data_IF_064694097544
#
_entry.id   IF_064694097544
#
_cell.length_a   1.000
_cell.length_b   1.000
_cell.length_c   1.000
_cell.angle_alpha   90.00
_cell.angle_beta   90.00
_cell.angle_gamma   90.00
#
_symmetry.space_group_name_H-M   'P 1'
#
loop_
_entity.id
_entity.type
_entity.pdbx_description
1 polymer ?
#
# COMPACT_ATOMS: atom_id res chain seq x y z
N UNK A 1 27.02 1.74 -15.48
CA UNK A 1 27.35 1.04 -14.92
C UNK A 1 28.48 1.34 -13.92
N UNK A 2 29.62 2.69 -14.07
CA UNK A 2 30.15 3.08 -13.08
C UNK A 2 28.91 3.57 -12.17
N UNK A 3 28.13 4.56 -12.27
CA UNK A 3 27.68 5.23 -10.98
C UNK A 3 26.51 4.50 -10.87
N UNK A 4 25.64 3.20 -11.12
CA UNK A 4 26.11 2.03 -10.27
C UNK A 4 26.28 1.47 -9.05
N UNK A 5 27.63 0.96 -9.45
CA UNK A 5 28.65 0.41 -8.79
C UNK A 5 28.95 1.41 -7.31
N UNK A 6 29.04 2.67 -7.71
CA UNK A 6 29.36 3.70 -6.93
C UNK A 6 27.34 4.17 -6.18
N UNK A 7 26.59 3.82 -6.28
CA UNK A 7 25.39 4.19 -5.78
C UNK A 7 25.50 3.17 -4.66
N UNK A 8 25.53 1.58 -5.23
CA UNK A 8 25.65 0.52 -3.99
C UNK A 8 26.87 0.85 -2.87
N UNK A 9 27.88 0.98 -3.09
CA UNK A 9 28.91 1.43 -2.54
C UNK A 9 28.66 2.60 -1.13
N UNK A 10 27.61 3.54 -1.34
CA UNK A 10 26.81 4.68 -0.87
C UNK A 10 25.98 4.10 0.02
N UNK A 11 25.28 3.12 0.00
CA UNK A 11 24.42 2.66 0.96
C UNK A 11 25.13 2.26 1.98
N UNK A 12 25.46 3.00 2.94
CA UNK A 12 25.63 2.69 4.29
C UNK A 12 25.02 2.46 5.29
N UNK A 13 25.17 0.72 5.38
CA UNK A 13 24.53 0.14 6.64
C UNK A 13 24.04 1.50 7.43
N UNK A 14 22.79 1.58 7.93
CA UNK A 14 22.68 2.42 9.34
C UNK A 14 22.74 1.67 10.56
N UNK A 15 21.91 0.14 10.78
CA UNK A 15 21.51 -0.41 11.72
C UNK A 15 21.66 -1.76 11.08
N UNK A 16 22.18 -2.89 11.91
CA UNK A 16 22.21 -4.45 12.13
C UNK A 16 21.06 -5.15 12.96
N UNK A 17 20.32 -5.85 12.41
CA UNK A 17 19.86 -6.96 13.41
C UNK A 17 18.34 -6.55 13.44
N UNK A 18 17.76 -5.64 12.78
CA UNK A 18 16.67 -5.03 12.70
C UNK A 18 15.20 -5.72 12.68
N UNK A 19 14.68 -6.35 14.12
CA UNK A 19 13.38 -6.40 13.86
C UNK A 19 12.17 -5.38 14.25
N UNK A 20 11.27 -5.25 13.04
CA UNK A 20 10.27 -4.50 12.86
C UNK A 20 8.96 -5.26 13.71
N UNK A 21 8.48 -4.88 14.53
CA UNK A 21 6.97 -5.39 15.50
C UNK A 21 5.49 -4.38 15.04
N UNK A 22 4.55 -5.04 14.32
CA UNK A 22 3.55 -4.48 14.22
C UNK A 22 2.45 -4.82 14.90
N UNK A 23 1.55 -3.43 15.98
CA UNK A 23 0.68 -3.86 16.69
C UNK A 23 -0.28 -3.33 16.44
N UNK A 24 -1.45 -3.41 16.00
CA UNK A 24 -2.99 -3.03 15.75
C UNK A 24 -3.65 -3.27 16.68
N UNK A 25 -4.87 -1.98 17.17
CA UNK A 25 -5.51 -2.34 17.85
C UNK A 25 -6.94 -3.48 17.75
N UNK A 26 -7.33 -3.86 18.63
CA UNK A 26 -8.66 -4.81 18.79
C UNK A 26 -9.43 -4.92 17.58
N UNK A 27 -9.83 -3.46 17.35
CA UNK A 27 -10.87 -3.21 16.14
C UNK A 27 -9.96 -3.86 14.83
N UNK A 28 -9.03 -4.04 14.82
CA UNK A 28 -8.28 -4.58 13.43
C UNK A 28 -7.49 -5.77 13.62
N UNK A 29 -6.98 -6.23 13.03
CA UNK A 29 -5.96 -7.31 12.75
C UNK A 29 -5.48 -7.89 11.60
N UNK A 30 -4.03 -8.45 11.61
CA UNK A 30 -3.27 -8.68 10.73
C UNK A 30 -3.40 -10.07 9.92
N UNK A 31 -3.45 -10.37 9.10
CA UNK A 31 -3.41 -11.35 8.50
C UNK A 31 -2.53 -12.37 8.75
N UNK A 32 -2.43 -13.75 9.40
CA UNK A 32 -1.11 -14.68 9.58
C UNK A 32 -0.92 -14.99 7.78
N UNK A 33 0.52 -15.12 7.44
CA UNK A 33 1.06 -15.78 6.28
C UNK A 33 0.90 -17.04 6.64
N UNK A 34 0.85 -17.70 7.31
CA UNK A 34 1.11 -19.17 7.88
C UNK A 34 -0.35 -19.85 7.88
N UNK A 35 -0.93 -19.06 8.68
CA UNK A 35 -2.44 -19.59 8.47
C UNK A 35 -3.52 -18.26 8.52
N UNK A 36 -4.25 -18.82 6.97
CA UNK A 36 -5.18 -16.90 6.84
C UNK A 36 -6.49 -17.11 7.39
N UNK A 37 -6.64 -18.08 7.76
CA UNK A 37 -7.87 -18.16 8.65
C UNK A 37 -7.65 -17.27 10.30
N UNK A 38 -6.19 -17.29 10.42
CA UNK A 38 -5.57 -16.69 11.98
C UNK A 38 -5.73 -15.07 11.65
N UNK A 39 -6.03 -14.23 12.76
CA UNK A 39 -6.32 -12.57 12.97
C UNK A 39 -5.71 -12.45 13.77
N UNK A 40 -4.40 -12.23 13.90
CA UNK A 40 -3.53 -11.83 14.95
C UNK A 40 -3.37 -10.21 15.15
N UNK A 41 -3.49 -9.81 16.27
CA UNK A 41 -3.04 -8.16 17.32
C UNK A 41 -1.34 -8.21 16.61
N UNK A 42 -0.59 -8.81 16.25
CA UNK A 42 0.51 -8.58 16.58
C UNK A 42 1.83 -9.30 15.13
N UNK A 43 2.06 -8.46 14.61
CA UNK A 43 3.44 -9.49 13.57
C UNK A 43 4.65 -8.84 13.48
N UNK A 44 5.66 -10.04 13.84
CA UNK A 44 7.38 -9.54 13.96
C UNK A 44 7.75 -9.91 12.39
N UNK A 45 8.60 -8.88 11.99
CA UNK A 45 9.12 -9.46 10.72
C UNK A 45 10.65 -8.91 10.55
N UNK A 46 11.32 -9.86 10.67
CA UNK A 46 12.96 -9.75 10.69
C UNK A 46 13.41 -8.93 9.43
N UNK A 47 14.08 -8.01 9.24
CA UNK A 47 14.69 -6.88 8.52
C UNK A 47 15.80 -7.40 7.96
N UNK A 48 16.98 -7.60 9.35
CA UNK A 48 18.87 -7.59 9.11
C UNK A 48 19.17 -6.33 8.90
N UNK A 49 19.71 -6.20 8.05
CA UNK A 49 20.56 -4.70 7.82
C UNK A 49 19.46 -3.53 6.67
N UNK A 50 19.57 -2.68 7.60
CA UNK A 50 18.67 -1.73 7.25
C UNK A 50 19.85 -0.40 6.41
N UNK A 51 19.79 0.01 5.71
CA UNK A 51 19.97 1.46 5.07
C UNK A 51 18.99 2.65 5.02
N UNK A 52 19.62 3.60 4.29
CA UNK A 52 18.36 4.62 4.23
C UNK A 52 17.28 4.14 3.25
N UNK A 53 17.43 3.32 2.59
CA UNK A 53 15.98 3.04 1.23
C UNK A 53 15.74 1.95 1.87
N UNK A 54 15.75 1.37 2.85
CA UNK A 54 15.29 0.07 3.23
C UNK A 54 14.00 0.53 4.02
N UNK A 55 12.92 0.40 2.95
CA UNK A 55 11.42 0.17 3.42
C UNK A 55 10.42 -1.31 3.68
N UNK A 56 9.86 -1.05 4.67
CA UNK A 56 8.92 -2.14 5.04
C UNK A 56 7.30 -1.56 5.56
N UNK A 57 6.71 -2.50 4.34
CA UNK A 57 5.06 -2.59 4.78
C UNK A 57 4.28 -3.04 4.88
N UNK A 58 3.56 -3.17 5.67
CA UNK A 58 2.78 -4.28 6.85
C UNK A 58 0.85 -3.53 6.28
N UNK A 59 0.21 -4.98 6.24
CA UNK A 59 -1.25 -5.06 5.88
C UNK A 59 -1.98 -5.60 7.38
N UNK A 60 -3.15 -4.58 7.03
CA UNK A 60 -4.01 -4.98 8.04
C UNK A 60 -5.61 -5.06 7.98
N UNK A 61 -6.72 -5.69 8.41
CA UNK A 61 -7.45 -5.61 8.14
C UNK A 61 -8.28 -4.94 9.37
N UNK A 62 -9.52 -4.57 9.00
CA UNK A 62 -10.90 -4.04 9.71
C UNK A 62 -11.38 -5.62 10.70
N UNK A 63 -12.09 -5.34 11.64
CA UNK A 63 -12.66 -6.86 12.11
C UNK A 63 -14.03 -6.80 12.11
N UNK A 64 -14.83 -7.53 12.26
CA UNK A 64 -16.88 -7.41 11.94
C UNK A 64 -17.26 -6.79 12.58
N UNK A 65 -18.12 -6.00 12.46
CA UNK A 65 -18.52 -5.31 13.93
C UNK A 65 -19.85 -6.56 14.51
N UNK A 66 -19.95 -7.46 14.79
CA UNK A 66 -20.44 -8.27 14.90
C UNK A 66 -19.40 -8.78 15.84
N UNK A 67 -17.96 -9.85 15.37
CA UNK A 67 -17.18 -9.96 16.26
C UNK A 67 -16.08 -9.33 17.14
N UNK A 68 -16.09 -7.48 16.50
CA UNK A 68 -15.75 -6.73 17.62
C UNK A 68 -16.85 -7.02 19.01
N UNK A 69 -18.24 -6.77 18.94
CA UNK A 69 -19.18 -6.75 19.87
C UNK A 69 -19.29 -7.53 20.73
N UNK A 70 -19.07 -9.31 20.23
CA UNK A 70 -19.22 -10.58 20.77
C UNK A 70 -17.75 -10.53 21.28
N UNK A 71 -16.87 -10.49 21.00
CA UNK A 71 -15.30 -11.01 21.80
C UNK A 71 -15.09 -9.85 22.44
N UNK A 72 -14.97 -9.06 22.19
CA UNK A 72 -14.13 -7.88 22.21
C UNK A 72 -15.14 -6.44 23.32
N UNK A 73 -16.54 -6.78 23.23
CA UNK A 73 -17.55 -5.86 23.84
C UNK A 73 -17.14 -4.50 23.18
N UNK A 74 -16.76 -4.31 22.20
CA UNK A 74 -16.24 -2.95 21.27
C UNK A 74 -17.31 -2.32 19.88
N UNK A 75 -17.90 -1.30 20.56
CA UNK A 75 -18.79 -1.02 19.08
C UNK A 75 -17.38 -0.01 18.59
N UNK A 76 -17.77 -0.50 17.10
CA UNK A 76 -16.75 0.18 16.11
C UNK A 76 -17.16 1.54 15.93
N UNK A 77 -19.00 2.16 16.17
CA UNK A 77 -19.27 3.07 15.26
C UNK A 77 -18.67 4.16 16.67
N UNK A 78 -18.57 4.26 17.68
CA UNK A 78 -17.85 4.90 19.02
C UNK A 78 -16.28 4.77 18.89
N UNK A 79 -15.86 4.17 18.01
CA UNK A 79 -14.67 4.37 17.91
C UNK A 79 -14.10 5.57 16.78
N UNK A 80 -13.92 6.66 16.99
CA UNK A 80 -13.39 7.97 16.45
C UNK A 80 -11.93 7.62 15.66
N UNK A 81 -11.09 6.98 16.55
CA UNK A 81 -9.91 7.28 16.49
C UNK A 81 -9.08 5.67 16.59
N UNK A 82 -8.69 4.90 15.43
CA UNK A 82 -7.59 3.70 16.13
C UNK A 82 -6.24 4.06 16.27
N UNK A 83 -5.18 3.46 17.20
CA UNK A 83 -4.28 3.48 17.16
C UNK A 83 -3.55 2.33 16.38
N UNK A 84 -2.31 2.65 16.33
CA UNK A 84 -1.18 1.22 16.01
C UNK A 84 0.12 1.96 15.96
N UNK A 85 0.73 0.78 16.25
CA UNK A 85 2.13 1.02 16.90
C UNK A 85 3.37 -0.08 15.79
N UNK A 86 4.10 0.57 16.13
CA UNK A 86 5.32 0.01 15.20
C UNK A 86 6.75 -0.19 16.47
N UNK A 87 7.27 -1.06 16.77
CA UNK A 87 8.30 -1.37 17.50
C UNK A 87 9.42 -1.69 16.56
N UNK A 88 10.37 -0.98 16.62
CA UNK A 88 11.91 -1.37 15.90
C UNK A 88 12.84 -1.09 16.97
N UNK A 89 13.26 -2.99 16.89
CA UNK A 89 14.72 -3.63 17.59
C UNK A 89 15.96 -3.19 16.68
N UNK A 90 16.88 -2.30 17.43
CA UNK A 90 18.03 -2.61 16.11
C UNK A 90 19.46 -2.57 16.74
N UNK A 91 20.54 -2.75 16.45
CA UNK A 91 21.91 -2.50 16.68
C UNK A 91 22.47 -1.75 15.83
N UNK A 92 22.73 -0.32 17.12
CA UNK A 92 23.06 0.81 15.78
C UNK A 92 24.46 0.61 15.23
N UNK A 93 25.05 1.48 14.81
CA UNK A 93 25.99 1.46 13.96
C UNK A 93 27.48 1.51 15.16
N UNK A 94 27.60 2.21 16.43
CA UNK A 94 28.07 2.13 17.30
C UNK A 94 27.89 0.50 18.01
N UNK A 95 27.14 -0.04 18.20
CA UNK A 95 26.88 -1.70 18.44
C UNK A 95 25.96 -1.66 19.79
N UNK A 96 25.70 -0.68 20.22
CA UNK A 96 24.23 -0.17 20.70
C UNK A 96 23.25 -0.78 20.35
N UNK A 97 22.12 -1.46 21.36
CA UNK A 97 20.62 -2.27 21.03
C UNK A 97 20.00 -1.16 21.21
N UNK A 98 19.14 -0.47 20.37
CA UNK A 98 17.74 0.30 21.08
C UNK A 98 16.72 -0.59 20.18
N UNK A 99 15.70 0.36 21.15
CA UNK A 99 14.30 0.42 20.67
C UNK A 99 13.62 1.51 19.93
N UNK A 100 13.30 1.49 18.78
CA UNK A 100 12.37 2.54 18.86
C UNK A 100 10.96 2.37 18.38
N UNK A 101 9.93 3.11 19.23
CA UNK A 101 8.62 3.04 19.24
C UNK A 101 8.21 4.25 18.31
N UNK A 102 6.94 3.88 17.43
CA UNK A 102 6.32 5.09 16.62
C UNK A 102 5.17 4.35 16.55
N UNK A 103 3.73 5.48 17.26
CA UNK A 103 2.61 5.12 17.40
C UNK A 103 2.31 6.59 16.56
N UNK A 104 0.59 5.59 16.04
CA UNK A 104 0.02 7.09 15.09
C UNK A 104 -1.28 6.60 15.43
N UNK A 105 -2.38 7.47 15.44
CA UNK A 105 -3.26 7.55 15.92
C UNK A 105 -3.96 7.58 14.02
N UNK A 106 -5.02 6.81 13.61
CA UNK A 106 -5.86 7.09 12.29
C UNK A 106 -7.43 7.10 12.74
N UNK A 107 -8.18 8.19 12.36
CA UNK A 107 -9.47 8.63 12.32
C UNK A 107 -10.06 7.72 11.26
N UNK A 108 -11.23 6.93 12.06
CA UNK A 108 -12.62 6.11 11.30
C UNK A 108 -13.33 6.85 10.46
N UNK A 109 -14.03 6.35 9.64
CA UNK A 109 -14.75 7.33 8.71
C UNK A 109 -15.90 5.73 7.96
N UNK A 110 -16.98 6.20 8.32
CA UNK A 110 -18.18 5.04 7.65
C UNK A 110 -17.78 5.69 5.86
N UNK A 111 -17.62 7.36 5.70
CA UNK A 111 -17.71 7.83 3.86
C UNK A 111 -16.69 7.15 3.36
N UNK A 112 -16.94 6.46 2.22
CA UNK A 112 -16.38 5.84 1.16
C UNK A 112 -15.28 6.81 0.74
N UNK A 113 -16.00 7.64 0.28
CA UNK A 113 -15.71 8.64 -0.68
C UNK A 113 -14.55 9.92 0.15
N UNK A 114 -14.30 10.13 1.51
CA UNK A 114 -13.78 10.32 2.35
C UNK A 114 -12.61 9.32 2.46
N UNK A 115 -12.46 8.18 2.47
CA UNK A 115 -11.32 7.06 2.68
C UNK A 115 -10.72 7.17 1.43
N UNK A 116 -11.02 7.11 0.01
CA UNK A 116 -10.86 6.87 -0.93
C UNK A 116 -9.57 8.23 -1.67
N UNK A 117 -10.46 9.12 -0.88
CA UNK A 117 -9.61 10.39 -1.21
C UNK A 117 -8.36 10.55 -0.38
N UNK A 118 -8.05 9.85 0.80
CA UNK A 118 -7.27 9.81 1.48
C UNK A 118 -5.84 8.73 1.81
N UNK A 119 -6.76 7.70 0.84
CA UNK A 119 -5.74 6.46 0.08
C UNK A 119 -4.60 6.97 -0.58
N UNK A 120 -3.26 6.59 0.04
CA UNK A 120 -2.75 6.48 -0.50
C UNK A 120 -1.86 5.67 -1.39
N UNK A 121 -2.30 6.07 -2.62
CA UNK A 121 -2.58 5.04 -3.92
C UNK A 121 -1.16 4.16 -4.19
N UNK A 122 0.05 4.91 -4.29
CA UNK A 122 1.23 4.51 -4.89
C UNK A 122 1.52 3.43 -3.91
N UNK A 123 0.88 3.45 -2.35
CA UNK A 123 2.33 2.44 -1.50
C UNK A 123 1.02 0.95 -1.52
N UNK A 124 -0.54 1.85 -1.87
CA UNK A 124 -1.15 0.39 -2.32
C UNK A 124 -0.59 -0.33 -3.41
N UNK A 125 -0.74 0.05 -4.52
CA UNK A 125 -0.22 -0.02 -6.21
C UNK A 125 1.15 -1.19 -5.61
N UNK A 126 1.94 -0.56 -4.86
CA UNK A 126 3.27 -1.38 -4.99
C UNK A 126 3.33 -2.12 -4.08
N UNK A 127 2.55 -2.41 -3.29
CA UNK A 127 2.19 -3.79 -2.01
C UNK A 127 1.48 -4.78 -2.74
N UNK A 128 0.29 -4.38 -3.57
CA UNK A 128 0.01 -5.46 -4.42
C UNK A 128 0.85 -5.75 -5.55
N UNK A 129 1.80 -5.26 -6.23
CA UNK A 129 2.91 -5.52 -7.02
C UNK A 129 3.82 -6.36 -6.36
N UNK A 130 4.15 -6.24 -5.21
CA UNK A 130 5.26 -7.28 -4.08
C UNK A 130 4.10 -8.43 -3.61
N UNK A 131 2.73 -8.34 -3.32
CA UNK A 131 2.00 -9.52 -3.08
C UNK A 131 2.41 -10.31 -4.19
N UNK A 132 1.68 -9.96 -5.78
CA UNK A 132 1.55 -10.37 -6.56
C UNK A 132 3.26 -11.46 -6.73
N UNK A 133 4.46 -10.46 -7.07
CA UNK A 133 5.44 -11.10 -6.90
C UNK A 133 5.98 -12.11 -6.26
N UNK A 134 5.67 -12.17 -5.16
CA UNK A 134 5.90 -13.39 -4.09
C UNK A 134 5.07 -14.55 -4.26
N UNK A 135 4.25 -14.46 -4.77
CA UNK A 135 2.66 -15.16 -4.73
C UNK A 135 3.15 -16.06 -6.27
N UNK A 136 3.86 -15.29 -7.52
CA UNK A 136 4.46 -16.10 -8.29
C UNK A 136 5.90 -16.84 -8.38
N UNK A 137 6.59 -16.10 -7.60
CA UNK A 137 7.45 -16.73 -6.80
C UNK A 137 7.51 -17.93 -5.96
N UNK A 138 6.37 -18.00 -5.47
CA UNK A 138 6.35 -19.30 -4.65
C UNK A 138 5.65 -20.42 -5.74
N UNK A 139 4.67 -20.24 -6.75
CA UNK A 139 4.04 -20.99 -7.47
C UNK A 139 5.43 -21.45 -8.19
N UNK A 140 6.20 -20.74 -8.66
CA UNK A 140 7.40 -21.06 -9.41
C UNK A 140 8.07 -22.38 -8.76
N UNK A 141 8.37 -22.08 -7.21
CA UNK A 141 9.54 -22.79 -6.54
C UNK A 141 8.42 -24.44 -5.76
N UNK A 142 7.15 -23.87 -6.19
CA UNK A 142 6.32 -25.03 -5.85
C UNK A 142 6.56 -26.12 -7.14
N UNK A 143 6.80 -25.32 -8.37
CA UNK A 143 6.59 -26.30 -9.80
C UNK A 143 8.38 -27.33 -10.00
N UNK A 144 9.43 -26.42 -9.26
CA UNK A 144 10.52 -27.29 -9.29
C UNK A 144 10.76 -28.32 -8.30
N UNK A 145 10.03 -28.38 -7.53
CA UNK A 145 9.71 -29.90 -6.43
C UNK A 145 8.75 -31.11 -7.21
N UNK A 146 8.09 -30.66 -7.89
CA UNK A 146 7.25 -31.21 -8.84
C UNK A 146 7.74 -32.14 -10.57
N UNK A 147 8.90 -31.46 -10.48
CA UNK A 147 9.70 -31.79 -11.57
C UNK A 147 9.59 -33.72 -12.02
N UNK A 148 9.15 -34.57 -10.92
CA UNK A 148 8.87 -36.16 -11.67
C UNK A 148 7.43 -36.38 -11.46
N UNK A 149 6.33 -35.41 -11.21
CA UNK A 149 5.06 -35.53 -11.52
C UNK A 149 4.54 -34.75 -12.54
N UNK A 150 4.94 -34.90 -13.69
CA UNK A 150 4.41 -34.92 -15.34
C UNK A 150 2.88 -35.21 -15.35
N UNK A 151 2.32 -33.93 -16.10
CA UNK A 151 1.55 -33.58 -16.59
C UNK A 151 -0.05 -33.59 -16.46
N UNK A 152 -0.68 -33.02 -15.23
CA UNK A 152 -1.45 -32.60 -15.23
C UNK A 152 -1.94 -31.69 -14.11
N UNK A 153 -1.89 -30.69 -14.30
CA UNK A 153 -2.57 -29.61 -13.23
C UNK A 153 -2.61 -28.25 -14.20
N UNK A 154 -2.97 -27.99 -14.86
CA UNK A 154 -3.45 -26.46 -16.12
C UNK A 154 -4.53 -25.98 -15.55
N UNK A 155 -4.90 -26.23 -14.02
CA UNK A 155 -6.01 -26.24 -13.70
C UNK A 155 -6.58 -24.93 -12.41
N UNK A 156 -5.38 -24.32 -11.72
CA UNK A 156 -5.78 -23.65 -10.44
C UNK A 156 -4.57 -22.00 -10.50
N UNK A 157 -4.78 -21.09 -11.63
CA UNK A 157 -5.18 -19.83 -11.33
C UNK A 157 -6.75 -19.84 -11.20
N UNK A 158 -7.53 -19.55 -10.04
CA UNK A 158 -8.66 -19.01 -10.09
C UNK A 158 -9.10 -18.05 -10.83
N UNK A 159 -9.45 -18.16 -12.12
CA UNK A 159 -10.05 -17.14 -13.37
C UNK A 159 -10.88 -16.00 -12.38
N UNK A 160 -11.66 -15.93 -11.89
CA UNK A 160 -12.66 -15.52 -10.84
C UNK A 160 -11.62 -14.28 -10.10
N UNK A 161 -10.67 -14.49 -9.74
CA UNK A 161 -9.26 -13.21 -8.75
C UNK A 161 -8.96 -12.53 -9.62
N UNK A 162 -8.43 -13.33 -10.61
CA UNK A 162 -7.36 -12.56 -11.77
C UNK A 162 -8.63 -12.01 -12.31
N UNK A 163 -9.34 -12.34 -13.06
CA UNK A 163 -10.51 -11.14 -13.35
C UNK A 163 -11.62 -10.00 -12.95
N UNK A 164 -11.43 -10.19 -11.26
CA UNK A 164 -11.69 -9.41 -10.69
C UNK A 164 -10.28 -8.23 -10.64
N UNK A 165 -9.42 -8.59 -10.65
CA UNK A 165 -8.20 -7.99 -9.63
C UNK A 165 -7.86 -6.78 -11.96
N UNK A 166 -8.03 -7.93 -12.84
CA UNK A 166 -8.13 -6.85 -13.93
C UNK A 166 -8.69 -6.10 -14.18
N UNK A 167 -9.91 -6.32 -13.84
CA UNK A 167 -11.49 -5.58 -14.33
C UNK A 167 -10.90 -3.76 -12.90
N UNK A 168 -10.39 -4.24 -11.78
CA UNK A 168 -9.93 -2.90 -11.24
C UNK A 168 -8.91 -2.59 -11.71
N UNK A 169 -7.69 -2.91 -11.81
CA UNK A 169 -6.69 -2.52 -12.52
C UNK A 169 -6.96 -1.70 -13.96
N UNK A 170 -8.10 -1.94 -14.70
CA UNK A 170 -8.48 -2.00 -16.08
C UNK A 170 -9.51 -0.45 -15.42
N UNK A 171 -10.26 -0.76 -14.84
CA UNK A 171 -11.28 0.73 -14.45
C UNK A 171 -10.25 1.90 -13.67
N UNK A 172 -9.42 1.67 -12.57
CA UNK A 172 -8.37 2.58 -12.16
C UNK A 172 -7.25 3.53 -13.36
N UNK A 173 -6.56 2.59 -14.23
CA UNK A 173 -6.50 3.11 -15.11
C UNK A 173 -7.25 3.60 -16.41
N UNK A 174 -8.35 3.77 -16.85
CA UNK A 174 -9.50 4.53 -17.12
C UNK A 174 -10.30 5.70 -16.16
N UNK A 175 -10.52 5.33 -15.10
CA UNK A 175 -10.25 6.88 -14.30
C UNK A 175 -9.01 7.50 -14.45
N UNK A 176 -8.09 7.16 -14.55
CA UNK A 176 -6.91 8.05 -14.78
C UNK A 176 -6.75 8.65 -15.96
N UNK A 177 -6.83 8.34 -17.15
CA UNK A 177 -7.16 8.70 -18.65
C UNK A 177 -8.08 9.94 -18.62
N UNK A 178 -9.48 9.31 -17.74
CA UNK A 178 -10.88 10.17 -18.05
C UNK A 178 -10.35 11.33 -17.11
N UNK A 179 -10.02 11.58 -16.19
CA UNK A 179 -9.20 12.51 -15.10
C UNK A 179 -8.25 13.49 -15.79
N UNK A 180 -7.40 13.19 -16.30
CA UNK A 180 -6.41 14.19 -17.52
C UNK A 180 -7.22 14.60 -18.68
N UNK A 181 -7.79 13.89 -19.04
CA UNK A 181 -8.62 14.56 -20.22
C UNK A 181 -9.49 15.79 -19.95
N UNK A 182 -10.02 15.36 -18.93
CA UNK A 182 -11.01 16.62 -18.15
C UNK A 182 -10.44 17.80 -17.50
N UNK A 183 -9.28 17.49 -16.93
CA UNK A 183 -8.56 18.49 -16.58
C UNK A 183 -7.54 19.28 -17.74
N UNK A 184 -7.16 18.80 -18.66
CA UNK A 184 -6.97 19.36 -20.14
C UNK A 184 -8.09 20.76 -21.12
N UNK A 185 -9.02 19.82 -20.83
CA UNK A 185 -10.44 20.56 -21.70
C UNK A 185 -10.85 21.69 -21.03
N UNK A 186 -10.59 21.51 -19.43
CA UNK A 186 -11.13 22.57 -18.46
C UNK A 186 -10.17 23.59 -18.61
N UNK A 187 -8.63 23.21 -18.66
CA UNK A 187 -7.42 24.26 -18.72
C UNK A 187 -8.00 24.42 -20.24
N UNK A 188 -8.24 23.98 -21.49
CA UNK A 188 -8.02 24.89 -22.95
C UNK A 188 -9.33 25.33 -22.56
N UNK A 189 -10.72 25.22 -22.27
CA UNK A 189 -12.24 26.16 -22.49
C UNK A 189 -11.15 27.46 -21.39
N UNK A 190 -10.73 27.48 -20.87
CA UNK A 190 -10.76 28.73 -19.61
C UNK A 190 -9.82 29.94 -20.85
N UNK A 191 -8.65 29.33 -21.15
CA UNK A 191 -7.63 30.00 -22.48
C UNK A 191 -8.60 30.15 -23.67
N UNK A 192 -9.54 29.80 -24.25
CA UNK A 192 -10.34 29.89 -25.09
C UNK A 192 -11.09 30.98 -24.66
N UNK A 193 -11.80 31.08 -23.74
CA UNK A 193 -12.52 32.01 -23.12
C UNK A 193 -11.83 33.38 -22.38
N UNK A 194 -10.71 33.38 -21.98
CA UNK A 194 -9.83 34.53 -21.51
C UNK A 194 -9.60 35.39 -22.95
N UNK A 195 -8.95 34.54 -23.95
CA UNK A 195 -8.37 34.83 -25.14
C UNK A 195 -9.83 35.34 -25.92
N UNK A 196 -10.83 34.75 -25.73
CA UNK A 196 -11.59 35.83 -26.62
C UNK A 196 -12.62 37.15 -26.20
N UNK A 197 -12.02 37.18 -24.92
CA UNK A 197 -12.50 38.34 -23.78
C UNK A 197 -11.37 39.64 -24.00
N UNK A 198 -10.28 38.94 -23.92
CA UNK A 198 -9.60 40.16 -24.14
C UNK A 198 -9.52 40.47 -25.99
N UNK A 199 -9.88 39.86 -26.80
CA UNK A 199 -10.20 40.02 -28.11
C UNK A 199 -11.22 41.44 -28.47
N UNK A 200 -12.27 41.21 -27.75
CA UNK A 200 -13.84 41.75 -27.34
C UNK A 200 -13.77 43.02 -27.00
N UNK A 201 -12.46 43.18 -26.03
CA UNK A 201 -12.09 44.23 -25.34
C UNK A 201 -11.31 45.05 -26.15
N UNK A 202 -11.00 45.13 -26.79
CA UNK A 202 -9.69 45.97 -27.73
C UNK A 202 -10.37 46.14 -28.90
N UNK A 203 -11.48 45.82 -29.15
CA UNK A 203 -12.23 46.80 -30.56
C UNK A 203 -14.04 47.82 -30.11
N UNK A 204 -13.36 48.93 -29.51
CA UNK A 204 -13.96 49.92 -29.05
C UNK A 204 -13.20 50.95 -28.48
N UNK A 205 -12.38 51.55 -29.38
CA UNK A 205 -12.03 53.35 -29.37
C UNK A 205 -10.96 53.24 -30.50
N UNK A 206 -11.21 53.51 -31.32
CA UNK A 206 -10.70 54.81 -32.59
C UNK A 206 -12.22 55.39 -33.11
N UNK A 207 -12.27 56.76 -32.79
CA UNK A 207 -12.88 57.50 -33.39
C UNK A 207 -13.44 57.43 -34.79
#
# INVERSE_FOLDING_TARGET
MRDEFASILEQKIIATNVEATLIVHRGLYIRNPDNLDEKLEKIKRDIGNVTKQTEVTFEFGVRNKEELKEKYNIDLDQLEQLPFQVQVTYTAADGSKALRVLTQLKQTTEDREKAEVNAIRSIIAENHIRSTANDMMAAISDDEEEGERTHMRSKWSTPTVQKQRVAYMSNLNEKVRSRGNYELDQFNERRWNTASSELQSHVITSR
#
